data_IF_104880597161
#
_entry.id   IF_104880597161
#
_cell.length_a   1.000
_cell.length_b   1.000
_cell.length_c   1.000
_cell.angle_alpha   90.00
_cell.angle_beta   90.00
_cell.angle_gamma   90.00
#
_symmetry.space_group_name_H-M   'P 1'
#
loop_
_entity.id
_entity.type
_entity.pdbx_description
1 polymer ?
#
# COMPACT_ATOMS: atom_id res chain seq x y z
N UNK A 1 -6.33 -4.51 -33.18
CA UNK A 1 -5.43 -4.33 -32.39
C UNK A 1 -5.60 -3.71 -31.43
N UNK A 2 -6.53 -2.87 -30.55
CA UNK A 2 -6.58 -1.94 -29.72
C UNK A 2 -7.34 -2.11 -28.58
N UNK A 3 -8.12 -3.20 -28.32
CA UNK A 3 -8.47 -3.70 -26.95
C UNK A 3 -8.08 -4.46 -25.74
N UNK A 4 -6.99 -4.44 -26.10
CA UNK A 4 -6.19 -4.45 -24.64
C UNK A 4 -5.39 -3.66 -23.15
N UNK A 5 -5.41 -2.20 -24.08
CA UNK A 5 -4.81 -1.33 -22.81
C UNK A 5 -5.25 -0.67 -21.98
N UNK A 6 -6.58 -0.72 -22.41
CA UNK A 6 -7.64 -0.55 -20.96
C UNK A 6 -8.03 -1.22 -20.18
N UNK A 7 -7.58 -2.52 -20.57
CA UNK A 7 -7.89 -3.68 -19.21
C UNK A 7 -6.87 -3.51 -18.68
N UNK A 8 -5.93 -3.45 -18.67
CA UNK A 8 -4.38 -3.20 -17.92
C UNK A 8 -4.27 -2.01 -16.82
N UNK A 9 -4.71 -1.01 -17.50
CA UNK A 9 -4.44 0.16 -16.49
C UNK A 9 -5.53 0.27 -15.65
N UNK A 10 -6.82 -0.07 -15.75
CA UNK A 10 -7.57 -0.08 -14.80
C UNK A 10 -7.23 -1.24 -13.68
N UNK A 11 -7.09 -2.60 -13.90
CA UNK A 11 -6.60 -3.59 -12.86
C UNK A 11 -5.05 -2.68 -12.16
N UNK A 12 -4.31 -1.66 -12.83
CA UNK A 12 -2.99 -1.13 -12.05
C UNK A 12 -3.30 -0.47 -10.84
N UNK A 13 -4.57 0.70 -11.83
CA UNK A 13 -5.21 1.50 -10.20
C UNK A 13 -5.90 0.60 -9.29
N UNK A 14 -5.94 -0.48 -9.20
CA UNK A 14 -7.03 -1.17 -8.23
C UNK A 14 -5.46 -1.62 -7.25
N UNK A 15 -4.37 -2.04 -7.55
CA UNK A 15 -3.30 -2.57 -6.97
C UNK A 15 -2.57 -1.76 -6.73
N UNK A 16 -2.71 -0.64 -7.48
CA UNK A 16 -1.73 0.93 -6.47
C UNK A 16 -2.88 1.49 -5.25
N UNK A 17 -3.94 1.77 -5.73
CA UNK A 17 -5.11 1.81 -4.70
C UNK A 17 -4.70 1.49 -3.24
N UNK A 18 -4.57 -0.17 -3.32
CA UNK A 18 -4.36 -1.16 -2.12
C UNK A 18 -2.94 -0.85 -1.66
N UNK A 19 -1.96 -0.92 -2.66
CA UNK A 19 -0.12 -0.57 -1.61
C UNK A 19 0.04 1.01 -1.41
N UNK A 20 -0.83 2.09 -2.13
CA UNK A 20 -0.43 3.33 -2.21
C UNK A 20 -0.20 3.65 -0.89
N UNK A 21 -1.70 2.80 -0.05
CA UNK A 21 -2.71 3.89 1.54
C UNK A 21 -1.33 3.55 2.65
N UNK A 22 -0.44 2.41 2.34
CA UNK A 22 0.44 2.05 3.27
C UNK A 22 1.50 2.65 3.42
N UNK A 23 1.86 3.51 2.54
CA UNK A 23 3.39 4.75 2.72
C UNK A 23 2.37 5.66 4.15
N UNK A 24 1.28 6.13 4.10
CA UNK A 24 0.86 7.10 5.41
C UNK A 24 0.81 6.36 6.26
N UNK A 25 1.04 5.53 6.97
CA UNK A 25 0.53 4.66 8.29
C UNK A 25 1.37 4.71 9.46
N UNK A 26 2.65 5.01 8.68
CA UNK A 26 3.41 5.13 9.59
C UNK A 26 3.71 6.20 10.76
N UNK A 27 3.30 7.27 10.51
CA UNK A 27 3.16 8.43 11.01
C UNK A 27 1.50 8.60 11.85
N UNK A 28 1.02 8.09 12.12
CA UNK A 28 -0.51 8.46 12.83
C UNK A 28 -0.20 7.74 14.51
N UNK A 29 -0.08 8.67 15.36
CA UNK A 29 0.39 8.38 16.72
C UNK A 29 -1.07 8.54 17.30
N UNK A 30 -1.57 7.00 17.39
CA UNK A 30 -3.01 7.45 18.49
C UNK A 30 -4.25 7.20 18.16
N UNK A 31 -4.92 6.10 18.17
CA UNK A 31 -6.55 6.24 17.56
C UNK A 31 -6.85 4.97 16.96
N UNK A 32 -8.31 4.16 17.56
CA UNK A 32 -8.76 2.94 16.48
C UNK A 32 -9.20 3.89 15.00
N UNK A 33 -8.96 5.03 15.17
CA UNK A 33 -9.67 5.32 13.50
C UNK A 33 -8.90 5.08 12.48
N UNK A 34 -7.42 3.98 12.69
CA UNK A 34 -6.72 3.68 11.70
C UNK A 34 -7.20 2.00 10.45
N UNK A 35 -8.49 1.64 11.05
CA UNK A 35 -8.89 1.02 10.38
C UNK A 35 -10.48 1.11 9.33
N UNK A 36 -10.01 2.57 8.72
CA UNK A 36 -10.55 3.05 7.71
C UNK A 36 -10.85 2.29 6.07
N UNK A 37 -9.46 2.15 5.47
CA UNK A 37 -9.29 1.83 4.80
C UNK A 37 -9.53 -0.23 4.59
N UNK A 38 -9.22 -0.72 5.40
CA UNK A 38 -9.71 -2.29 5.93
C UNK A 38 -11.38 -2.58 6.26
N UNK A 39 -11.71 -1.58 6.29
CA UNK A 39 -13.53 -1.66 6.25
C UNK A 39 -14.18 -1.85 4.64
N UNK A 40 -13.60 -0.32 4.07
CA UNK A 40 -14.15 -0.28 2.88
C UNK A 40 -13.45 -1.92 2.27
N UNK A 41 -12.62 -2.10 2.23
CA UNK A 41 -12.32 -3.68 1.33
C UNK A 41 -13.10 -4.86 1.92
N UNK A 42 -13.04 -4.49 3.49
CA UNK A 42 -14.34 -5.85 3.42
C UNK A 42 -15.24 -5.37 3.05
N UNK A 43 -16.21 -4.45 2.82
CA UNK A 43 -17.19 -4.31 2.32
C UNK A 43 -17.29 -4.73 0.66
N UNK A 44 -15.99 -4.09 0.16
CA UNK A 44 -15.90 -4.70 -1.20
C UNK A 44 -16.14 -5.83 -1.17
N UNK A 45 -15.84 -6.53 -0.47
CA UNK A 45 -15.60 -8.09 -0.61
C UNK A 45 -16.88 -8.71 -0.56
N UNK A 46 -17.47 -8.09 0.36
CA UNK A 46 -18.86 -8.44 1.05
C UNK A 46 -19.64 -8.00 -0.40
N UNK A 47 -20.37 -7.05 -0.48
CA UNK A 47 -20.92 -6.68 -2.23
C UNK A 47 -20.97 -7.27 -3.37
N UNK A 48 -18.92 -7.82 -3.42
CA UNK A 48 -18.79 -8.51 -4.81
C UNK A 48 -19.41 -9.79 -4.94
N UNK A 49 -20.06 -10.22 -3.74
CA UNK A 49 -20.71 -11.83 -3.91
C UNK A 49 -19.88 -12.99 -5.07
N UNK A 50 -18.37 -12.78 -4.35
CA UNK A 50 -17.91 -13.67 -4.72
C UNK A 50 -18.32 -15.50 -5.06
N UNK A 51 -18.13 -16.04 -6.19
CA UNK A 51 -18.14 -17.23 -6.21
C UNK A 51 -17.13 -18.18 -5.82
N UNK A 52 -17.43 -19.10 -5.87
CA UNK A 52 -16.57 -20.19 -5.11
C UNK A 52 -14.90 -20.25 -5.83
N UNK A 53 -14.73 -20.09 -6.64
CA UNK A 53 -13.32 -20.09 -7.36
C UNK A 53 -12.56 -18.33 -7.30
N UNK A 54 -13.36 -17.01 -6.95
CA UNK A 54 -13.06 -16.27 -7.25
C UNK A 54 -12.91 -15.93 -5.37
N UNK A 55 -13.53 -16.63 -4.81
CA UNK A 55 -12.90 -16.34 -3.33
C UNK A 55 -11.88 -16.77 -3.04
N UNK A 56 -11.54 -17.95 -3.79
CA UNK A 56 -10.30 -18.57 -3.63
C UNK A 56 -8.96 -17.94 -4.15
N UNK A 57 -9.17 -17.55 -5.09
CA UNK A 57 -7.93 -16.20 -5.53
C UNK A 57 -8.11 -15.01 -5.21
N UNK A 58 -9.05 -14.32 -4.02
CA UNK A 58 -9.15 -13.56 -3.45
C UNK A 58 -8.44 -13.93 -2.00
N UNK A 59 -8.71 -14.91 -1.35
CA UNK A 59 -8.08 -15.43 -0.23
C UNK A 59 -6.39 -15.48 -0.11
N UNK A 60 -5.80 -16.07 -1.50
CA UNK A 60 -4.18 -15.81 -1.96
C UNK A 60 -4.30 -14.48 -2.18
N UNK A 61 -4.78 -13.81 -2.80
CA UNK A 61 -4.43 -12.19 -2.71
C UNK A 61 -4.10 -11.29 -1.68
N UNK A 62 -5.18 -11.94 -0.66
CA UNK A 62 -5.19 -11.60 0.49
C UNK A 62 -4.23 -12.01 1.45
N UNK A 63 -3.47 -13.40 1.30
CA UNK A 63 -2.93 -13.73 1.94
C UNK A 63 -1.63 -13.22 1.78
N UNK A 64 -1.09 -13.13 0.46
CA UNK A 64 0.06 -12.50 0.07
C UNK A 64 0.51 -10.93 0.74
N UNK A 65 -0.62 -10.36 0.21
CA UNK A 65 -0.96 -9.02 0.90
C UNK A 65 -0.22 -8.43 2.33
N UNK A 66 -0.74 -9.96 2.93
CA UNK A 66 -0.53 -9.89 4.35
C UNK A 66 0.67 -9.97 4.88
N UNK A 67 1.16 -11.23 4.19
CA UNK A 67 2.49 -11.63 4.11
C UNK A 67 3.70 -10.45 3.95
N UNK A 68 3.25 -10.34 2.99
CA UNK A 68 4.13 -8.67 2.35
C UNK A 68 4.00 -7.65 3.02
N UNK A 69 3.38 -7.12 4.10
CA UNK A 69 2.93 -6.15 5.23
C UNK A 69 4.04 -6.97 6.21
N UNK A 70 4.20 -8.17 6.98
CA UNK A 70 4.71 -8.96 7.99
C UNK A 70 5.91 -8.63 7.65
N UNK A 71 6.83 -9.28 6.47
CA UNK A 71 7.95 -8.97 5.89
C UNK A 71 8.64 -7.64 5.93
N UNK A 72 7.69 -6.86 5.12
CA UNK A 72 8.23 -5.34 5.19
C UNK A 72 8.58 -4.92 6.37
N UNK A 73 7.33 -5.06 7.61
CA UNK A 73 7.83 -4.94 8.82
C UNK A 73 8.72 -5.22 9.64
N UNK A 74 9.08 -6.25 9.57
CA UNK A 74 10.13 -7.47 10.26
C UNK A 74 11.48 -6.80 9.58
N UNK A 75 11.45 -6.79 7.84
CA UNK A 75 12.61 -6.38 7.50
C UNK A 75 13.20 -4.41 7.83
N UNK A 76 12.02 -3.75 8.07
CA UNK A 76 12.30 -2.52 8.64
C UNK A 76 12.67 -2.50 9.98
N UNK A 77 12.11 -3.20 11.05
CA UNK A 77 12.97 -3.56 11.91
C UNK A 77 14.30 -3.84 12.07
N UNK A 78 14.54 -5.23 11.41
CA UNK A 78 16.46 -5.10 11.12
C UNK A 78 17.02 -4.03 10.33
N UNK A 79 16.42 -3.83 9.19
CA UNK A 79 17.45 -2.25 9.22
C UNK A 79 17.89 -1.17 10.03
N UNK A 80 16.67 -0.97 11.17
CA UNK A 80 16.81 -0.21 11.62
C UNK A 80 17.77 -0.39 12.93
N UNK A 81 17.65 -2.02 13.60
CA UNK A 81 18.73 -2.27 14.09
C UNK A 81 19.85 -2.26 13.75
N UNK A 82 20.23 -1.88 12.95
CA UNK A 82 21.68 -2.37 11.96
C UNK A 82 22.42 -0.77 11.77
N UNK A 83 21.24 0.11 11.76
CA UNK A 83 21.52 1.03 11.45
C UNK A 83 22.09 1.75 12.84
N UNK A 84 21.08 1.40 13.88
CA UNK A 84 21.30 2.09 15.30
C UNK A 84 23.22 1.42 16.14
N UNK A 85 23.01 -0.58 15.58
CA UNK A 85 24.14 -0.24 16.20
C UNK A 85 25.44 0.23 15.37
N UNK A 86 25.39 0.66 14.03
CA UNK A 86 26.56 1.30 13.16
C UNK A 86 26.66 2.87 14.16
N UNK A 87 25.54 3.47 14.61
CA UNK A 87 25.47 4.85 14.98
C UNK A 87 26.09 4.81 16.53
N UNK A 88 26.04 4.08 17.25
CA UNK A 88 26.13 3.66 18.55
C UNK A 88 27.64 3.33 19.13
N UNK A 89 28.22 2.89 18.20
CA UNK A 89 29.61 2.74 18.14
C UNK A 89 30.90 4.44 18.64
N UNK A 90 31.34 3.83 19.61
CA UNK A 90 32.16 5.07 19.40
C UNK A 90 33.45 5.67 18.75
N UNK A 91 32.87 6.67 18.21
CA UNK A 91 33.61 7.18 16.86
C UNK A 91 32.83 7.07 16.13
N UNK A 92 31.80 6.87 15.78
CA UNK A 92 31.20 6.01 14.22
C UNK A 92 31.53 7.20 13.43
N UNK A 93 31.71 6.53 12.22
CA UNK A 93 31.91 7.68 10.70
C UNK A 93 30.65 7.85 9.87
N UNK A 94 29.96 8.92 10.24
CA UNK A 94 28.86 9.38 9.79
C UNK A 94 28.68 9.30 8.16
N UNK A 95 29.73 8.82 7.45
CA UNK A 95 29.74 9.10 6.02
C UNK A 95 29.59 7.51 5.63
N UNK A 96 30.09 6.84 6.54
CA UNK A 96 29.56 5.34 6.53
C UNK A 96 28.39 4.88 6.81
N UNK A 97 27.90 5.76 7.87
CA UNK A 97 26.85 5.48 7.74
C UNK A 97 26.06 5.85 7.19
N UNK A 98 26.39 6.74 6.75
CA UNK A 98 24.85 7.23 5.36
C UNK A 98 25.37 6.43 4.26
N UNK A 99 26.63 6.33 3.86
CA UNK A 99 26.38 4.83 3.21
C UNK A 99 25.87 3.28 3.30
N UNK A 100 25.63 2.87 4.61
CA UNK A 100 25.02 1.64 4.96
C UNK A 100 23.88 2.11 4.78
N UNK A 101 23.10 3.15 5.27
CA UNK A 101 21.68 3.59 5.28
C UNK A 101 21.26 3.64 3.15
N UNK A 102 21.69 4.23 2.67
CA UNK A 102 21.83 4.14 1.26
C UNK A 102 21.79 2.23 0.42
N UNK A 103 22.83 1.76 0.78
CA UNK A 103 22.86 0.39 0.26
C UNK A 103 21.31 0.00 1.12
N UNK A 104 21.29 -0.43 2.44
CA UNK A 104 19.93 -0.96 2.89
C UNK A 104 18.50 -0.31 2.85
N UNK A 105 18.88 1.04 2.17
CA UNK A 105 17.38 1.64 1.58
C UNK A 105 17.29 0.82 0.01
N UNK A 106 18.36 0.76 -0.53
CA UNK A 106 18.49 0.42 -1.77
C UNK A 106 17.82 -1.31 -1.84
N UNK A 107 18.63 -1.84 -1.09
CA UNK A 107 18.12 -3.08 -1.20
C UNK A 107 16.47 -3.58 -1.03
N UNK A 108 16.53 -2.91 0.16
CA UNK A 108 14.60 -2.88 1.06
C UNK A 108 13.88 -2.44 -0.67
N UNK A 109 14.26 -1.17 -1.35
CA UNK A 109 13.50 -1.07 -2.51
C UNK A 109 13.51 -2.00 -3.14
N UNK A 110 14.47 -2.70 -3.84
CA UNK A 110 14.43 -3.86 -4.51
C UNK A 110 13.03 -5.18 -4.31
N UNK A 111 13.98 -5.62 -3.20
CA UNK A 111 12.75 -6.70 -2.56
C UNK A 111 11.66 -6.23 -2.55
N UNK A 112 11.08 -4.63 -1.75
CA UNK A 112 9.66 -4.40 -2.08
C UNK A 112 9.19 -4.29 -3.14
N UNK A 113 9.72 -4.00 -4.29
CA UNK A 113 9.44 -3.97 -5.66
C UNK A 113 8.89 -5.27 -6.24
N UNK A 114 9.51 -6.39 -5.68
CA UNK A 114 9.44 -7.82 -6.24
C UNK A 114 8.17 -8.03 -5.70
N UNK A 115 7.93 -8.06 -4.30
CA UNK A 115 7.16 -8.30 -3.13
C UNK A 115 5.82 -7.37 -3.83
N UNK A 116 5.52 -6.39 -4.26
CA UNK A 116 4.47 -5.89 -4.61
C UNK A 116 4.15 -5.94 -6.22
N UNK A 117 5.54 -6.33 -6.85
CA UNK A 117 4.63 -6.90 -8.29
C UNK A 117 3.59 -8.07 -8.27
N UNK A 118 4.30 -9.29 -6.96
CA UNK A 118 3.36 -10.73 -6.89
C UNK A 118 1.86 -10.26 -6.31
N UNK A 119 1.80 -8.97 -5.59
CA UNK A 119 0.80 -9.05 -4.90
C UNK A 119 -0.31 -8.74 -5.45
N UNK A 120 0.02 -7.24 -6.45
CA UNK A 120 -0.68 -6.91 -7.86
C UNK A 120 -0.84 -8.02 -8.74
N UNK A 121 -0.15 -8.95 -8.74
CA UNK A 121 -0.21 -9.61 -9.85
C UNK A 121 -1.59 -10.44 -9.12
N UNK A 122 -1.59 -11.14 -8.06
CA UNK A 122 -2.45 -11.66 -7.55
C UNK A 122 -4.00 -11.15 -7.73
N UNK A 123 -3.76 -9.87 -7.79
CA UNK A 123 -5.21 -8.78 -7.37
C UNK A 123 -5.38 -8.60 -9.25
N UNK A 124 -4.90 -8.78 -9.74
CA UNK A 124 -5.25 -9.12 -11.22
C UNK A 124 -5.77 -10.05 -11.66
N UNK A 125 -5.13 -11.68 -10.65
CA UNK A 125 -6.20 -12.97 -10.99
C UNK A 125 -7.30 -12.62 -10.73
N UNK A 126 -7.71 -11.83 -9.57
CA UNK A 126 -9.15 -11.71 -8.83
C UNK A 126 -9.90 -10.94 -9.83
N UNK A 127 -9.23 -9.76 -10.25
CA UNK A 127 -9.72 -8.86 -11.56
C UNK A 127 -10.14 -9.44 -12.96
N UNK A 128 -9.37 -10.19 -13.07
CA UNK A 128 -9.53 -10.95 -14.39
C UNK A 128 -10.95 -11.66 -14.50
N UNK A 129 -11.11 -12.81 -13.17
CA UNK A 129 -11.99 -13.29 -12.50
C UNK A 129 -13.39 -12.90 -12.55
N UNK A 130 -13.13 -11.85 -12.05
CA UNK A 130 -14.61 -11.16 -12.25
C UNK A 130 -15.39 -11.04 -13.07
N UNK A 131 -16.86 -11.52 -13.18
CA UNK A 131 -17.90 -10.42 -14.04
C UNK A 131 -17.95 -9.26 -14.17
N UNK A 132 -18.70 -8.56 -15.27
CA UNK A 132 -19.06 -7.28 -15.74
C UNK A 132 -19.31 -6.49 -14.35
N UNK A 133 -20.23 -6.91 -14.12
CA UNK A 133 -21.03 -6.14 -12.86
C UNK A 133 -20.05 -5.91 -11.42
N UNK A 134 -19.53 -7.32 -11.31
CA UNK A 134 -18.14 -7.16 -10.43
C UNK A 134 -17.66 -6.10 -10.58
N UNK A 135 -16.89 -5.67 -11.92
CA UNK A 135 -15.72 -4.91 -12.25
C UNK A 135 -16.64 -3.62 -11.81
N UNK A 136 -17.78 -3.17 -12.50
CA UNK A 136 -18.05 -2.04 -11.93
C UNK A 136 -18.50 -1.92 -10.84
N UNK A 137 -18.50 -2.40 -9.70
CA UNK A 137 -18.25 -2.23 -8.18
C UNK A 137 -16.94 -2.09 -7.91
N UNK A 138 -15.86 -2.93 -8.12
CA UNK A 138 -14.82 -2.10 -7.91
C UNK A 138 -14.30 -1.10 -8.56
N UNK A 139 -14.28 -0.31 -9.82
CA UNK A 139 -14.40 0.71 -10.17
C UNK A 139 -14.84 1.70 -9.49
N UNK A 140 -16.03 1.71 -9.09
CA UNK A 140 -16.81 2.53 -7.83
C UNK A 140 -16.15 3.10 -6.80
N UNK A 141 -16.01 1.46 -6.13
CA UNK A 141 -15.15 1.56 -4.81
C UNK A 141 -13.74 2.51 -5.18
N UNK A 142 -12.89 1.89 -6.24
CA UNK A 142 -11.73 3.00 -6.45
C UNK A 142 -12.06 4.30 -6.39
N UNK A 143 -12.73 4.73 -7.58
CA UNK A 143 -13.13 6.47 -7.12
C UNK A 143 -13.69 7.00 -6.11
N UNK A 144 -14.12 6.60 -5.67
CA UNK A 144 -14.72 7.21 -3.64
C UNK A 144 -13.32 6.90 -3.08
N UNK A 145 -12.88 6.14 -3.08
CA UNK A 145 -11.75 6.10 -2.08
C UNK A 145 -10.86 6.91 -3.05
N UNK A 146 -10.31 7.29 -4.27
CA UNK A 146 -9.66 8.76 -4.48
C UNK A 146 -10.19 10.14 -4.18
N UNK A 147 -11.71 9.87 -3.99
CA UNK A 147 -11.93 11.17 -4.13
C UNK A 147 -11.92 11.59 -2.55
N UNK A 148 -12.65 10.13 -1.43
CA UNK A 148 -11.71 10.50 0.11
C UNK A 148 -10.14 11.01 -0.06
N UNK A 149 -9.35 10.20 -0.27
CA UNK A 149 -7.82 10.92 -0.44
C UNK A 149 -7.72 12.49 -0.78
N UNK A 150 -8.44 13.01 -2.01
CA UNK A 150 -8.30 14.09 -2.50
C UNK A 150 -8.79 15.40 -1.18
N UNK A 151 -9.89 14.98 -0.50
CA UNK A 151 -10.82 15.36 0.71
C UNK A 151 -9.96 15.95 2.12
N UNK A 152 -9.01 14.65 2.09
CA UNK A 152 -7.98 14.70 3.04
C UNK A 152 -6.75 15.63 3.37
N UNK A 153 -6.31 15.61 1.74
CA UNK A 153 -5.18 16.42 1.24
C UNK A 153 -5.57 17.50 1.97
N UNK A 154 -6.92 18.48 1.64
CA UNK A 154 -6.89 20.17 1.35
C UNK A 154 -7.30 20.33 2.63
N UNK A 155 -7.83 19.58 3.78
CA UNK A 155 -7.70 20.08 5.46
C UNK A 155 -6.79 20.51 6.09
N UNK A 156 -5.42 19.80 5.53
CA UNK A 156 -3.91 20.02 6.11
C UNK A 156 -3.25 21.53 5.64
N UNK A 157 -3.68 22.09 5.06
CA UNK A 157 -3.76 23.13 4.27
C UNK A 157 -4.53 24.28 4.94
N UNK A 158 -4.50 24.32 6.16
CA UNK A 158 -5.69 25.57 6.37
C UNK A 158 -4.31 26.87 6.75
N UNK A 159 -4.75 28.20 6.47
CA UNK A 159 -3.96 29.09 6.12
C UNK A 159 -3.22 29.21 7.93
N UNK A 160 -2.27 29.48 8.23
CA UNK A 160 -1.46 29.59 8.92
C UNK A 160 -1.32 31.70 9.12
N UNK A 161 -2.78 31.23 10.25
CA UNK A 161 -2.96 32.85 10.42
C UNK A 161 -2.29 33.86 10.62
N UNK A 162 -1.97 34.57 10.17
CA UNK A 162 -0.90 36.07 10.30
C UNK A 162 -1.66 36.81 11.28
N UNK A 163 -0.92 36.44 12.74
CA UNK A 163 -1.16 37.38 13.69
C UNK A 163 0.29 37.95 14.20
N UNK A 164 0.03 39.11 13.22
CA UNK A 164 1.10 40.34 13.38
C UNK A 164 -0.19 41.25 14.56
N UNK A 165 0.12 41.20 15.75
CA UNK A 165 -0.30 42.47 16.60
C UNK A 165 0.88 42.47 17.95
#
# INVERSE_FOLDING_TARGET
MFENHGKKLTAALFAAGLLGAASSWAQAPGGAEGMGPMRGFERLHKELNLNAQQEELWKKAQSLQRDAFRSMRAKGEETRAKLRVEIDKPGADLKQFAQLRDELGAQMRSQMDAVRKQVREAWFAVYDALDSGQREKVRVAIRDGMDRMGQTGRHRGGPRGEQHG
#
